data_IF_731642987229
#
_entry.id   IF_731642987229
#
_cell.length_a   1.000
_cell.length_b   1.000
_cell.length_c   1.000
_cell.angle_alpha   90.00
_cell.angle_beta   90.00
_cell.angle_gamma   90.00
#
_symmetry.space_group_name_H-M   'P 1'
#
loop_
_entity.id
_entity.type
_entity.pdbx_description
1 polymer ?
#
# COMPACT_ATOMS: atom_id res chain seq x y z
N UNK A 1 19.66 -27.30 -1.47
CA UNK A 1 19.73 -26.05 -1.64
C UNK A 1 18.41 -25.57 -0.63
N UNK A 2 18.77 -24.66 0.46
CA UNK A 2 17.67 -23.96 0.99
C UNK A 2 17.15 -23.16 0.68
N UNK A 3 15.93 -23.05 0.32
CA UNK A 3 15.51 -21.40 0.38
C UNK A 3 15.97 -20.38 1.24
N UNK A 4 16.76 -19.20 1.10
CA UNK A 4 16.86 -18.63 1.69
C UNK A 4 15.75 -17.77 2.23
N UNK A 5 15.04 -17.83 3.14
CA UNK A 5 14.17 -16.87 3.70
C UNK A 5 13.89 -15.65 2.83
N UNK A 6 13.26 -15.00 2.15
CA UNK A 6 13.14 -13.72 1.83
C UNK A 6 13.59 -12.72 2.77
N UNK A 7 13.08 -12.54 3.77
CA UNK A 7 13.21 -12.01 5.33
C UNK A 7 14.30 -11.37 5.57
N UNK A 8 15.32 -12.19 5.52
CA UNK A 8 16.65 -12.00 5.85
C UNK A 8 17.52 -11.80 4.61
N UNK A 9 17.23 -11.32 3.42
CA UNK A 9 17.28 -10.84 2.05
C UNK A 9 17.43 -9.13 2.08
N UNK A 10 18.72 -8.71 2.34
CA UNK A 10 18.79 -7.17 1.83
C UNK A 10 18.30 -6.88 0.89
N UNK A 11 19.00 -5.90 0.30
CA UNK A 11 18.46 -5.14 -1.22
C UNK A 11 18.69 -6.23 -1.83
N UNK A 12 17.95 -6.66 -2.98
CA UNK A 12 18.36 -7.59 -3.93
C UNK A 12 17.56 -6.78 -5.35
N UNK A 13 18.32 -7.01 -6.70
CA UNK A 13 18.16 -6.67 -8.05
C UNK A 13 16.74 -7.31 -8.63
N UNK A 14 15.34 -7.12 -8.44
CA UNK A 14 14.47 -7.60 -9.15
C UNK A 14 14.21 -7.47 -10.84
N UNK A 15 14.25 -5.97 -10.58
CA UNK A 15 13.90 -5.33 -11.32
C UNK A 15 15.22 -4.39 -12.17
N UNK A 16 15.27 -4.11 -13.93
CA UNK A 16 15.84 -3.20 -13.87
C UNK A 16 15.61 -2.26 -14.98
N UNK A 17 15.76 -1.00 -14.19
CA UNK A 17 14.87 -0.02 -15.05
C UNK A 17 16.27 0.75 -15.58
N UNK A 18 15.97 1.00 -16.95
CA UNK A 18 16.56 1.55 -17.58
C UNK A 18 16.45 2.89 -18.52
N UNK A 19 16.58 3.76 -18.24
CA UNK A 19 16.39 5.12 -19.33
C UNK A 19 16.59 4.88 -21.02
N UNK A 20 14.88 5.82 -21.59
CA UNK A 20 14.97 5.11 -22.72
C UNK A 20 16.20 5.88 -23.67
N UNK A 21 16.97 6.82 -23.38
CA UNK A 21 17.59 7.27 -23.56
C UNK A 21 19.62 6.44 -23.44
N UNK A 22 19.27 5.61 -22.76
CA UNK A 22 20.38 4.71 -22.70
C UNK A 22 21.50 5.08 -21.62
N UNK A 23 21.08 6.15 -20.89
CA UNK A 23 22.43 6.70 -19.68
C UNK A 23 21.84 6.15 -18.23
N UNK A 24 23.04 5.88 -17.62
CA UNK A 24 22.54 5.78 -16.54
C UNK A 24 22.27 6.62 -15.41
N UNK A 25 21.37 6.76 -14.54
CA UNK A 25 20.87 7.50 -13.74
C UNK A 25 20.70 7.19 -12.17
N UNK A 26 21.44 6.20 -11.76
CA UNK A 26 21.93 5.46 -10.75
C UNK A 26 20.72 4.64 -10.33
N UNK A 27 20.86 4.26 -8.66
CA UNK A 27 19.94 3.39 -8.11
C UNK A 27 18.93 3.61 -8.07
N UNK A 28 17.99 2.97 -8.35
CA UNK A 28 16.11 2.81 -8.22
C UNK A 28 15.78 1.94 -7.12
N UNK A 29 14.62 2.36 -6.12
CA UNK A 29 14.21 1.14 -5.36
C UNK A 29 12.33 1.54 -5.69
N UNK A 30 11.93 0.50 -6.34
CA UNK A 30 11.32 0.15 -6.72
C UNK A 30 9.99 -0.82 -5.44
N UNK A 31 9.22 0.27 -5.80
CA UNK A 31 7.97 -0.46 -4.59
C UNK A 31 6.32 -0.38 -5.16
N UNK A 32 5.89 -1.83 -4.76
CA UNK A 32 4.63 -2.22 -5.16
C UNK A 32 3.68 -1.53 -4.44
N UNK A 33 2.73 -0.53 -4.40
CA UNK A 33 2.08 0.73 -3.84
C UNK A 33 0.70 -0.15 -3.24
N UNK A 34 0.50 -0.85 -4.43
CA UNK A 34 -0.56 -1.75 -4.18
C UNK A 34 -0.68 -3.07 -3.29
N UNK A 35 0.35 -3.58 -3.32
CA UNK A 35 0.79 -4.99 -2.79
C UNK A 35 1.57 -4.73 -1.19
N UNK A 36 2.23 -3.75 -1.05
CA UNK A 36 3.79 -3.59 -0.51
C UNK A 36 2.39 -2.47 0.53
N UNK A 37 2.32 -2.73 2.08
CA UNK A 37 1.83 -2.23 2.81
C UNK A 37 2.86 -0.49 2.69
N UNK A 38 4.29 -0.88 2.96
CA UNK A 38 4.86 -0.15 3.25
C UNK A 38 5.03 1.45 2.29
N UNK A 39 5.16 0.78 1.38
CA UNK A 39 4.99 1.38 -0.21
C UNK A 39 3.82 2.78 -0.82
N UNK A 40 2.46 2.36 -0.36
CA UNK A 40 1.97 2.91 0.38
C UNK A 40 1.76 4.16 0.92
N UNK A 41 2.55 3.88 2.46
CA UNK A 41 2.97 5.10 3.23
C UNK A 41 4.14 5.53 2.50
N UNK A 42 5.21 5.33 2.02
CA UNK A 42 6.19 5.85 1.74
C UNK A 42 5.45 6.77 0.44
N UNK A 43 4.37 6.71 -0.74
CA UNK A 43 3.54 7.29 -1.30
C UNK A 43 3.08 8.21 -1.12
N UNK A 44 2.47 8.01 0.10
CA UNK A 44 1.72 8.74 0.88
C UNK A 44 2.57 10.34 1.26
N UNK A 45 3.78 10.12 1.97
CA UNK A 45 4.32 10.94 2.36
C UNK A 45 5.60 11.55 1.49
N UNK A 46 5.82 11.13 0.30
CA UNK A 46 6.09 11.88 -0.98
C UNK A 46 4.70 12.46 -1.56
N UNK A 47 4.12 12.23 -1.59
CA UNK A 47 2.34 12.97 -2.10
C UNK A 47 2.68 14.50 -0.99
N UNK A 48 2.69 14.28 0.20
CA UNK A 48 2.88 15.45 0.89
C UNK A 48 4.27 16.32 1.07
N UNK A 49 5.68 15.66 0.62
CA UNK A 49 6.69 16.38 0.42
C UNK A 49 6.55 17.15 -1.14
N UNK A 50 5.81 16.62 -2.02
CA UNK A 50 5.84 17.15 -2.93
C UNK A 50 5.11 18.24 -3.89
N UNK A 51 3.74 18.54 -2.55
CA UNK A 51 2.67 19.30 -3.06
C UNK A 51 2.46 20.65 -3.32
N UNK A 52 3.95 20.92 -2.31
CA UNK A 52 4.14 22.74 -2.75
C UNK A 52 4.74 23.06 -3.83
N UNK A 53 5.62 21.78 -4.87
CA UNK A 53 5.81 22.10 -6.01
C UNK A 53 5.16 21.65 -7.24
N UNK A 54 4.42 20.91 -6.87
CA UNK A 54 4.01 19.53 -7.74
C UNK A 54 2.30 19.59 -7.26
N UNK A 55 1.43 20.19 -7.11
CA UNK A 55 0.14 20.09 -6.38
C UNK A 55 -0.59 19.38 -7.10
N UNK A 56 -0.79 19.06 -8.89
CA UNK A 56 -1.40 18.40 -9.25
C UNK A 56 -0.87 16.93 -9.07
N UNK A 57 0.78 16.67 -9.19
CA UNK A 57 0.99 15.33 -9.13
C UNK A 57 0.82 14.80 -7.36
N UNK A 58 0.85 15.80 -6.45
CA UNK A 58 0.12 15.22 -5.25
C UNK A 58 -1.15 14.80 -4.58
N UNK A 59 -2.10 15.42 -5.65
CA UNK A 59 -3.24 15.10 -5.55
C UNK A 59 -3.60 13.73 -6.31
N UNK A 60 -2.84 13.23 -7.52
CA UNK A 60 -2.74 12.24 -8.15
C UNK A 60 -2.27 10.86 -7.47
N UNK A 61 -1.24 11.07 -6.52
CA UNK A 61 -0.95 10.56 -6.23
C UNK A 61 -1.80 9.39 -5.18
N UNK A 62 -2.76 10.94 -4.16
CA UNK A 62 -3.84 10.23 -2.80
C UNK A 62 -4.79 9.91 -3.60
N UNK A 63 -5.51 10.11 -4.92
CA UNK A 63 -6.35 9.61 -5.71
C UNK A 63 -5.81 8.07 -5.91
N UNK A 64 -5.13 7.56 -6.23
CA UNK A 64 -4.28 6.00 -6.59
C UNK A 64 -4.29 5.23 -5.18
N UNK A 65 -4.05 5.79 -4.44
CA UNK A 65 -3.72 5.24 -2.97
C UNK A 65 -5.28 5.20 -2.08
N UNK A 66 -6.82 5.68 -2.64
CA UNK A 66 -7.83 5.76 -2.28
C UNK A 66 -8.51 4.50 -2.84
N UNK A 67 -7.93 4.37 -4.31
CA UNK A 67 -8.56 3.57 -5.20
C UNK A 67 -7.36 1.63 -5.11
N UNK A 68 -6.94 1.51 -3.73
CA UNK A 68 -6.75 0.29 -3.23
C UNK A 68 -7.78 -0.31 -2.45
N UNK A 69 -7.76 -1.94 -3.04
CA UNK A 69 -8.97 -2.57 -2.49
C UNK A 69 -8.34 -2.80 -1.08
N UNK A 70 -9.42 -2.54 -0.16
CA UNK A 70 -9.87 -2.32 1.00
C UNK A 70 -9.21 -3.69 1.75
N UNK A 71 -8.39 -4.15 2.68
CA UNK A 71 -8.18 -4.99 3.17
C UNK A 71 -9.80 -5.88 3.93
N UNK A 72 -9.97 -6.75 3.49
CA UNK A 72 -11.56 -7.87 3.90
C UNK A 72 -10.49 -8.73 4.67
N UNK A 73 -9.38 -8.73 5.51
CA UNK A 73 -9.05 -9.31 6.63
C UNK A 73 -9.36 -9.59 8.22
N UNK A 74 -10.12 -8.64 8.74
CA UNK A 74 -10.79 -8.49 9.80
C UNK A 74 -10.00 -8.80 11.03
N UNK A 75 -8.19 -8.72 10.77
CA UNK A 75 -7.33 -8.82 11.91
C UNK A 75 -7.29 -7.27 12.72
N UNK A 76 -7.02 -7.20 13.76
CA UNK A 76 -6.58 -6.21 14.22
C UNK A 76 -5.29 -5.84 14.28
N UNK A 77 -4.13 -7.11 13.89
CA UNK A 77 -2.66 -6.96 14.27
C UNK A 77 -2.33 -6.75 12.29
N UNK A 78 -3.30 -6.45 11.45
CA UNK A 78 -3.02 -6.45 9.96
C UNK A 78 -1.95 -5.36 9.66
N UNK A 79 -0.90 -5.26 9.75
CA UNK A 79 -0.28 -3.82 8.60
C UNK A 79 -0.71 -3.42 7.79
N UNK A 80 -1.67 -3.70 6.65
CA UNK A 80 -2.73 -2.94 6.26
C UNK A 80 -3.45 -2.47 6.47
N UNK A 81 -4.36 -2.37 7.88
CA UNK A 81 -5.29 -2.00 8.36
C UNK A 81 -4.32 -0.65 9.13
N UNK A 82 -3.10 -1.00 9.86
CA UNK A 82 -2.54 0.23 10.84
C UNK A 82 -2.64 1.50 9.52
N UNK A 83 -2.45 0.75 8.35
CA UNK A 83 -1.48 1.74 7.47
C UNK A 83 -3.04 2.38 6.60
N UNK A 84 -3.93 2.13 6.59
CA UNK A 84 -5.02 2.44 5.93
C UNK A 84 -5.38 3.53 7.28
N UNK A 85 -5.75 3.34 8.44
CA UNK A 85 -5.73 4.58 9.24
C UNK A 85 -5.25 5.92 9.51
N UNK A 86 -4.04 5.86 8.80
CA UNK A 86 -3.17 6.86 8.83
C UNK A 86 -3.31 7.56 7.18
N UNK A 87 -3.13 6.55 6.21
CA UNK A 87 -3.80 6.92 5.08
C UNK A 87 -4.88 7.66 4.79
N UNK A 88 -6.39 7.93 5.26
CA UNK A 88 -7.36 8.12 5.35
C UNK A 88 -8.21 7.48 4.67
N UNK A 89 -8.04 5.89 4.44
CA UNK A 89 -8.95 5.16 3.27
C UNK A 89 -9.60 4.67 4.67
N UNK A 90 -10.88 4.83 4.50
CA UNK A 90 -12.02 4.74 5.03
C UNK A 90 -12.57 2.92 5.09
N UNK A 91 -12.62 2.12 6.14
CA UNK A 91 -13.02 0.81 5.80
C UNK A 91 -14.56 0.80 4.64
N UNK A 92 -14.35 0.06 3.81
CA UNK A 92 -15.87 -0.47 3.07
C UNK A 92 -16.98 -0.57 3.33
N UNK A 93 -18.04 0.35 3.89
CA UNK A 93 -18.79 -0.11 4.29
C UNK A 93 -19.32 -1.37 3.95
N UNK A 94 -19.60 -2.26 5.01
CA UNK A 94 -20.52 -3.69 4.32
C UNK A 94 -22.01 -4.08 4.33
N UNK A 95 -22.09 -3.91 3.41
CA UNK A 95 -23.22 -3.54 2.70
C UNK A 95 -24.28 -4.81 3.42
N UNK A 96 -23.79 -5.84 4.21
CA UNK A 96 -24.19 -7.54 5.04
C UNK A 96 -24.11 -7.13 6.50
N UNK A 97 -24.73 -5.85 7.10
CA UNK A 97 -24.49 -5.88 8.17
C UNK A 97 -25.83 -5.51 9.01
N UNK A 98 -26.64 -6.06 9.20
CA UNK A 98 -28.13 -6.44 10.41
C UNK A 98 -29.30 -7.28 9.61
N UNK A 99 -28.90 -8.53 9.73
CA UNK A 99 -30.03 -9.19 10.04
C UNK A 99 -30.28 -10.30 11.47
N UNK A 100 -30.63 -9.45 12.95
CA UNK A 100 -30.29 -10.17 13.53
C UNK A 100 -31.29 -12.24 13.56
N UNK A 101 -30.53 -12.70 14.25
CA UNK A 101 -31.96 -14.33 14.09
C UNK A 101 -30.67 -14.24 16.08
N UNK A 102 -31.43 -14.36 16.77
CA UNK A 102 -31.85 -14.60 17.80
C UNK A 102 -31.73 -16.01 18.42
N UNK A 103 -30.60 -16.95 18.56
CA UNK A 103 -30.86 -18.36 18.72
C UNK A 103 -30.67 -18.41 20.41
N UNK A 104 -32.37 -18.56 20.76
CA UNK A 104 -32.66 -19.35 22.34
C UNK A 104 -32.28 -20.53 22.32
N UNK A 105 -31.42 -20.74 23.63
CA UNK A 105 -31.02 -22.57 24.18
C UNK A 105 -31.75 -22.27 25.14
N UNK A 106 -32.77 -23.37 24.77
CA UNK A 106 -33.30 -24.43 26.05
C UNK A 106 -34.52 -23.56 26.94
#
# INVERSE_FOLDING_TARGET
MTAVDDRQRGLYGKYCVERADGKDKGPYFVLAYTSDPHAAVALAAYAKSCEGDYPMLAADLREALQSQPGCECGEAACQWCAIHSETGNPRPHDPYGDEGLGVRHG
#
